data_IF_493053468151
#
_entry.id   IF_493053468151
#
_cell.length_a   1.000
_cell.length_b   1.000
_cell.length_c   1.000
_cell.angle_alpha   90.00
_cell.angle_beta   90.00
_cell.angle_gamma   90.00
#
_symmetry.space_group_name_H-M   'P 1'
#
loop_
_entity.id
_entity.type
_entity.pdbx_description
1 polymer ?
#
# COMPACT_ATOMS: atom_id res chain seq x y z
N UNK A 1 -20.06 -12.97 -23.88
CA UNK A 1 -20.28 -12.95 -22.21
C UNK A 1 -19.35 -11.56 -22.17
N UNK A 2 -18.29 -10.64 -22.84
CA UNK A 2 -17.46 -9.80 -22.13
C UNK A 2 -18.61 -8.36 -22.54
N UNK A 3 -19.16 -8.78 -23.67
CA UNK A 3 -20.38 -7.19 -23.88
C UNK A 3 -21.12 -7.72 -23.24
N UNK A 4 -21.70 -8.48 -22.13
CA UNK A 4 -23.06 -8.62 -21.61
C UNK A 4 -22.10 -8.12 -19.91
N UNK A 5 -21.28 -7.84 -19.99
CA UNK A 5 -20.80 -7.66 -18.40
C UNK A 5 -19.96 -5.99 -18.61
N UNK A 6 -20.01 -5.76 -19.76
CA UNK A 6 -19.49 -4.36 -19.55
C UNK A 6 -20.15 -2.84 -19.23
N UNK A 7 -20.03 -1.93 -18.71
CA UNK A 7 -20.87 -0.86 -17.83
C UNK A 7 -21.49 -1.34 -16.53
N UNK A 8 -21.38 -2.57 -15.66
CA UNK A 8 -21.90 -3.31 -14.92
C UNK A 8 -20.90 -2.26 -14.30
N UNK A 9 -22.08 -1.86 -12.43
CA UNK A 9 -21.04 -1.51 -11.59
C UNK A 9 -20.77 -2.98 -10.69
N UNK A 10 -19.93 -2.61 -9.73
CA UNK A 10 -19.70 -3.20 -8.38
C UNK A 10 -19.55 -2.56 -7.24
N UNK A 11 -19.53 -3.30 -5.97
CA UNK A 11 -19.52 -2.04 -4.75
C UNK A 11 -18.49 -3.23 -3.79
N UNK A 12 -17.81 -2.98 -3.31
CA UNK A 12 -17.24 -3.98 -2.28
C UNK A 12 -16.27 -2.62 -0.89
N UNK A 13 -15.70 -3.49 0.08
CA UNK A 13 -15.55 -2.87 1.16
C UNK A 13 -13.83 -2.52 0.72
N UNK A 14 -13.27 -1.40 0.89
CA UNK A 14 -12.26 -0.95 0.69
C UNK A 14 -11.09 -1.90 2.06
N UNK A 15 -10.35 -2.74 1.25
CA UNK A 15 -9.53 -3.75 2.75
C UNK A 15 -8.31 -3.31 2.79
N UNK A 16 -7.68 -1.94 2.18
CA UNK A 16 -6.64 -1.93 2.65
C UNK A 16 -6.58 -0.35 2.09
N UNK A 17 -5.37 0.35 2.90
CA UNK A 17 -6.01 1.55 3.26
C UNK A 17 -4.66 2.05 1.92
N UNK A 18 -5.41 3.15 1.51
CA UNK A 18 -4.56 3.36 0.21
C UNK A 18 -3.66 4.94 0.48
N UNK A 19 -3.64 5.53 1.93
CA UNK A 19 -2.86 6.65 2.72
C UNK A 19 -1.46 5.81 2.59
N UNK A 20 -0.58 6.71 1.98
CA UNK A 20 1.00 7.13 2.47
C UNK A 20 1.47 6.81 4.20
N UNK A 21 0.66 7.61 4.82
CA UNK A 21 0.89 7.23 5.81
C UNK A 21 1.02 6.28 6.85
N UNK A 22 2.24 6.50 8.07
CA UNK A 22 2.43 5.15 8.39
C UNK A 22 1.05 5.22 9.58
N UNK A 23 0.84 3.82 9.93
CA UNK A 23 -0.58 3.24 10.41
C UNK A 23 -0.29 3.57 12.16
N UNK A 24 -0.94 2.62 13.25
CA UNK A 24 -0.59 2.73 14.78
C UNK A 24 0.85 1.41 14.77
N UNK A 25 0.93 0.50 13.69
CA UNK A 25 1.71 -0.44 13.55
C UNK A 25 3.76 0.57 13.27
N UNK A 26 3.19 1.98 12.95
CA UNK A 26 4.64 2.16 12.19
C UNK A 26 4.47 1.79 11.14
N UNK A 27 4.03 0.95 10.25
CA UNK A 27 4.61 0.75 8.63
C UNK A 27 2.86 1.18 8.06
N UNK A 28 3.70 1.76 6.69
CA UNK A 28 2.03 2.10 5.61
C UNK A 28 1.50 0.86 5.09
N UNK A 29 0.53 0.98 4.56
CA UNK A 29 -0.17 -0.35 4.06
C UNK A 29 0.63 -1.43 2.94
N UNK A 30 1.85 -0.27 1.98
CA UNK A 30 2.85 -0.84 0.96
C UNK A 30 3.70 -1.98 2.32
N UNK A 31 4.05 -1.14 2.86
CA UNK A 31 4.84 -2.04 3.84
C UNK A 31 4.33 -3.28 4.27
N UNK A 32 3.56 -3.33 4.79
CA UNK A 32 2.58 -4.72 5.18
C UNK A 32 2.64 -5.27 4.07
N UNK A 33 1.58 -5.22 2.91
CA UNK A 33 1.75 -6.22 2.27
C UNK A 33 2.97 -6.39 1.53
N UNK A 34 4.40 -6.14 1.23
CA UNK A 34 5.14 -6.56 1.24
C UNK A 34 6.01 -7.42 1.88
N UNK A 35 5.86 -7.07 3.40
CA UNK A 35 5.94 -8.23 4.67
C UNK A 35 4.98 -9.39 4.39
N UNK A 36 3.99 -9.43 4.09
CA UNK A 36 3.28 -10.67 4.38
C UNK A 36 3.38 -11.29 3.01
N UNK A 37 3.45 -10.70 1.69
CA UNK A 37 4.60 -11.47 0.86
C UNK A 37 5.26 -12.43 1.10
N UNK A 38 6.53 -11.94 1.93
CA UNK A 38 7.49 -12.25 2.20
C UNK A 38 7.31 -13.54 3.13
N UNK A 39 6.65 -13.42 4.05
CA UNK A 39 6.11 -14.57 4.95
C UNK A 39 5.24 -15.48 3.81
N UNK A 40 4.45 -14.86 3.34
CA UNK A 40 3.54 -16.03 2.26
C UNK A 40 4.82 -17.56 1.88
N UNK A 41 6.22 -16.56 1.25
CA UNK A 41 7.06 -17.34 0.46
C UNK A 41 7.50 -18.23 1.54
N UNK A 42 7.70 -18.30 2.50
CA UNK A 42 8.60 -19.12 3.74
C UNK A 42 7.35 -20.17 3.53
N UNK A 43 5.94 -19.84 3.27
CA UNK A 43 5.23 -21.72 3.33
C UNK A 43 4.33 -22.07 2.05
N UNK A 44 5.56 -21.51 0.81
CA UNK A 44 5.48 -22.11 -0.35
C UNK A 44 4.91 -21.45 -1.35
N UNK A 45 3.99 -20.19 -1.04
CA UNK A 45 2.95 -19.54 -1.45
C UNK A 45 4.05 -18.41 -2.80
N UNK A 46 4.88 -19.42 -3.86
CA UNK A 46 5.22 -18.42 -4.87
C UNK A 46 5.06 -18.22 -6.07
N UNK A 47 4.31 -17.50 -6.37
CA UNK A 47 3.21 -16.74 -7.90
C UNK A 47 1.95 -17.13 -7.44
N UNK A 48 1.48 -17.78 -6.12
CA UNK A 48 0.42 -17.89 -6.11
C UNK A 48 0.11 -16.89 -4.76
N UNK A 49 -1.54 -16.92 -4.39
CA UNK A 49 -2.08 -16.43 -3.40
C UNK A 49 -3.05 -17.02 -2.77
N UNK A 50 -2.66 -17.60 -1.42
CA UNK A 50 -4.08 -17.83 -0.03
C UNK A 50 -5.32 -17.39 -0.97
N UNK A 51 -6.28 -18.35 -0.68
CA UNK A 51 -7.85 -17.89 -0.40
C UNK A 51 -7.52 -16.95 0.76
N UNK A 52 -8.53 -15.59 0.89
CA UNK A 52 -8.42 -14.88 1.79
C UNK A 52 -7.42 -13.34 1.40
N UNK A 53 -6.62 -13.75 0.65
CA UNK A 53 -5.56 -12.86 0.61
C UNK A 53 -5.61 -11.35 0.99
N UNK A 54 -7.03 -10.81 0.29
CA UNK A 54 -7.37 -9.94 0.30
C UNK A 54 -8.15 -9.14 1.70
N UNK A 55 -7.91 -10.25 2.40
CA UNK A 55 -8.69 -10.20 3.27
C UNK A 55 -7.92 -10.07 4.93
N UNK A 56 -6.75 -10.35 4.44
CA UNK A 56 -4.96 -9.94 5.53
C UNK A 56 -4.82 -8.95 6.50
N UNK A 57 -5.40 -7.96 6.08
CA UNK A 57 -5.31 -6.03 6.66
C UNK A 57 -6.44 -6.30 7.74
N UNK A 58 -7.37 -7.48 7.04
CA UNK A 58 -8.80 -7.19 8.50
C UNK A 58 -8.40 -7.81 9.70
N UNK A 59 -7.62 -8.92 9.49
CA UNK A 59 -7.09 -9.67 10.53
C UNK A 59 -5.77 -9.54 11.26
N UNK A 60 -5.09 -8.48 10.47
CA UNK A 60 -4.06 -7.78 11.11
C UNK A 60 -4.67 -6.72 11.82
N UNK A 61 -5.51 -6.00 11.73
CA UNK A 61 -6.14 -4.78 12.59
C UNK A 61 -7.42 -5.22 13.21
N UNK A 62 -7.89 -6.24 13.42
CA UNK A 62 -8.60 -7.01 14.84
C UNK A 62 -7.86 -7.32 15.80
N UNK A 63 -6.63 -8.32 15.15
CA UNK A 63 -5.49 -8.48 16.98
C UNK A 63 -5.00 -6.61 17.54
N UNK A 64 -4.81 -5.80 16.63
CA UNK A 64 -4.15 -4.90 17.20
C UNK A 64 -5.83 -3.75 17.97
N UNK A 65 -7.06 -3.85 17.10
CA UNK A 65 -8.54 -3.34 18.01
C UNK A 65 -8.36 -4.31 19.27
N UNK A 66 -8.46 -5.75 19.64
CA UNK A 66 -8.04 -6.64 20.74
C UNK A 66 -6.84 -5.74 21.79
N UNK A 67 -5.86 -5.78 21.03
CA UNK A 67 -4.60 -5.02 22.07
C UNK A 67 -5.30 -3.79 22.90
N UNK A 68 -5.38 -2.75 22.13
CA UNK A 68 -5.77 -1.71 22.29
C UNK A 68 -7.08 -1.80 23.51
N UNK A 69 -8.21 -2.16 22.99
CA UNK A 69 -9.71 -2.53 23.74
C UNK A 69 -8.89 -3.32 25.47
N UNK A 70 -7.96 -4.16 25.62
CA UNK A 70 -7.60 -4.58 26.54
C UNK A 70 -6.62 -3.91 27.45
N UNK A 71 -5.78 -3.16 26.65
CA UNK A 71 -4.76 -2.60 26.98
C UNK A 71 -6.06 -1.21 27.82
N UNK A 72 -6.61 -0.60 27.36
CA UNK A 72 -7.66 0.32 28.13
C UNK A 72 -8.42 0.04 29.49
N UNK A 73 -8.94 -2.00 28.44
CA UNK A 73 -9.60 -2.32 30.19
C UNK A 73 -8.94 -2.48 31.09
N UNK A 74 -7.56 -2.68 30.90
CA UNK A 74 -6.40 -3.09 32.14
C UNK A 74 -6.31 -1.63 32.91
N UNK A 75 -6.31 -0.70 32.31
CA UNK A 75 -6.47 0.62 32.79
C UNK A 75 -7.48 1.09 33.77
N UNK A 76 -8.52 1.26 33.14
CA UNK A 76 -9.77 1.22 34.16
C UNK A 76 -9.80 0.43 34.79
N UNK A 77 -9.95 -1.22 35.08
CA UNK A 77 -9.69 -2.12 35.93
C UNK A 77 -8.96 -1.34 37.37
N UNK A 78 -7.54 -1.10 36.78
CA UNK A 78 -6.71 -1.00 37.99
C UNK A 78 -7.39 0.59 39.03
N UNK A 79 -8.38 1.65 38.39
CA UNK A 79 -8.68 2.51 38.99
C UNK A 79 -9.85 2.30 40.06
N UNK A 80 -10.21 0.73 39.83
CA UNK A 80 -10.83 0.05 41.23
C UNK A 80 -10.20 -1.20 41.60
N UNK A 81 -9.11 -1.18 41.78
CA UNK A 81 -8.08 -2.02 42.53
C UNK A 81 -8.37 -3.13 41.75
N UNK A 82 -8.59 -3.46 40.42
CA UNK A 82 -9.74 -5.05 39.64
C UNK A 82 -8.23 -5.24 39.07
N UNK A 83 -8.46 -6.91 38.58
CA UNK A 83 -7.36 -7.13 37.58
C UNK A 83 -8.12 -8.06 36.63
N UNK A 84 -7.42 -7.96 34.89
CA UNK A 84 -8.08 -7.92 34.20
C UNK A 84 -7.80 -9.91 34.40
N UNK A 85 -6.88 -10.14 35.04
CA UNK A 85 -6.95 -11.63 35.24
C UNK A 85 -7.67 -12.22 36.29
N UNK A 86 -8.35 -11.59 37.10
CA UNK A 86 -9.58 -12.25 37.79
C UNK A 86 -11.22 -12.36 37.20
N UNK A 87 -10.93 -12.71 35.80
CA UNK A 87 -12.03 -12.82 34.61
C UNK A 87 -12.71 -14.33 34.92
N UNK A 88 -13.60 -13.84 34.73
CA UNK A 88 -14.66 -15.48 34.86
C UNK A 88 -15.67 -15.30 34.36
N UNK A 89 -16.15 -16.53 34.11
CA UNK A 89 -17.74 -16.46 32.87
C UNK A 89 -18.68 -16.26 33.25
N UNK A 90 -19.09 -16.11 34.68
CA UNK A 90 -19.94 -15.24 35.13
C UNK A 90 -19.49 -13.95 36.00
N UNK A 91 -18.15 -13.03 35.39
CA UNK A 91 -18.14 -12.00 35.64
C UNK A 91 -18.35 -10.77 35.00
N UNK A 92 -20.28 -10.70 34.85
CA UNK A 92 -20.72 -9.42 33.84
C UNK A 92 -19.76 -8.16 34.00
N UNK A 93 -19.10 -7.90 35.21
CA UNK A 93 -18.25 -6.61 35.38
C UNK A 93 -17.24 -6.01 34.37
N UNK A 94 -16.21 -7.49 34.23
CA UNK A 94 -15.37 -7.28 33.30
C UNK A 94 -15.68 -7.13 31.86
N UNK A 95 -17.02 -8.59 31.70
CA UNK A 95 -17.30 -7.94 30.12
C UNK A 95 -17.60 -7.07 29.68
N UNK A 96 -18.58 -6.27 30.44
CA UNK A 96 -18.78 -4.88 30.31
C UNK A 96 -17.90 -4.20 30.20
N UNK A 97 -16.57 -3.89 31.05
CA UNK A 97 -15.19 -2.60 30.79
C UNK A 97 -14.65 -3.42 29.63
N UNK A 98 -14.86 -4.68 29.22
CA UNK A 98 -14.39 -5.11 27.64
C UNK A 98 -14.78 -4.93 26.78
N UNK A 99 -16.51 -4.59 26.56
CA UNK A 99 -16.91 -4.30 25.57
C UNK A 99 -17.20 -2.37 25.43
N UNK A 100 -17.12 -1.80 26.59
CA UNK A 100 -16.77 -0.42 26.35
C UNK A 100 -15.75 -0.17 26.13
N UNK A 101 -14.43 -0.93 26.70
CA UNK A 101 -13.05 -0.42 25.59
C UNK A 101 -13.09 -0.79 23.99
N UNK A 102 -13.64 -1.81 23.77
CA UNK A 102 -13.89 -2.19 22.61
C UNK A 102 -15.02 -1.04 21.75
N UNK A 103 -15.57 -0.88 22.17
CA UNK A 103 -16.54 -0.02 21.47
C UNK A 103 -15.83 1.52 21.60
N UNK A 104 -15.19 1.97 22.15
CA UNK A 104 -14.73 3.45 22.08
C UNK A 104 -13.08 3.53 21.11
N UNK A 105 -12.80 2.13 20.96
CA UNK A 105 -11.09 1.41 20.19
C UNK A 105 -11.56 2.17 18.44
N UNK A 106 -10.82 3.39 18.50
CA UNK A 106 -10.68 3.53 17.24
C UNK A 106 -9.34 4.19 16.96
N UNK A 107 -8.67 3.73 15.62
CA UNK A 107 -7.59 3.57 15.61
C UNK A 107 -6.81 3.85 13.67
N UNK A 108 -6.01 4.49 13.53
CA UNK A 108 -5.69 4.02 12.49
C UNK A 108 -4.92 2.72 12.05
N UNK A 109 -5.47 1.81 11.15
CA UNK A 109 -5.23 0.57 10.58
C UNK A 109 -4.55 0.46 9.31
N UNK A 110 -3.68 -0.82 9.12
CA UNK A 110 -3.51 -1.01 7.59
C UNK A 110 -4.82 -1.20 6.25
N UNK A 111 -5.60 -1.48 7.21
CA UNK A 111 -7.09 -1.98 6.08
C UNK A 111 -7.56 -0.32 6.59
N UNK A 112 -7.39 0.47 6.90
CA UNK A 112 -7.90 2.26 7.12
C UNK A 112 -8.54 3.07 8.40
N UNK A 113 -9.16 3.80 8.31
CA UNK A 113 -9.47 3.89 9.86
C UNK A 113 -10.65 2.80 10.47
N UNK A 114 -10.23 2.38 11.51
CA UNK A 114 -11.15 0.96 12.16
C UNK A 114 -11.62 1.86 13.11
N UNK A 115 -13.03 1.96 13.17
CA UNK A 115 -13.85 1.94 14.20
C UNK A 115 -15.19 1.10 14.08
N UNK A 116 -16.17 1.01 15.03
CA UNK A 116 -17.17 -0.07 15.21
C UNK A 116 -18.33 0.70 15.45
N UNK A 117 -19.77 0.38 15.19
CA UNK A 117 -20.59 1.04 15.66
C UNK A 117 -21.43 0.47 17.02
N UNK A 118 -22.34 1.16 17.37
CA UNK A 118 -23.04 0.63 18.32
C UNK A 118 -23.77 -0.88 18.63
N UNK A 119 -23.82 -1.55 17.45
CA UNK A 119 -24.23 -3.50 16.95
C UNK A 119 -22.80 -3.97 17.13
N UNK A 120 -21.82 -3.25 16.90
CA UNK A 120 -20.72 -4.31 16.67
C UNK A 120 -19.93 -4.40 15.16
N UNK A 121 -21.05 -3.62 14.25
CA UNK A 121 -20.47 -3.74 12.74
C UNK A 121 -19.12 -2.77 12.71
N UNK A 122 -18.19 -3.16 11.79
CA UNK A 122 -17.09 -2.35 11.52
C UNK A 122 -17.66 -1.32 10.42
N UNK A 123 -16.92 -0.08 10.86
CA UNK A 123 -17.75 1.25 9.67
C UNK A 123 -16.33 1.14 8.71
N UNK A 124 -16.54 1.01 7.97
CA UNK A 124 -15.33 1.41 6.63
C UNK A 124 -15.95 1.66 5.39
N UNK A 125 -15.04 2.27 4.52
CA UNK A 125 -15.30 2.98 2.97
C UNK A 125 -15.57 1.73 1.98
N UNK A 126 -16.92 1.98 1.58
CA UNK A 126 -17.60 1.17 0.34
C UNK A 126 -16.43 1.80 -0.91
N UNK A 127 -15.99 0.40 -1.69
CA UNK A 127 -15.29 1.05 -3.10
C UNK A 127 -16.22 0.82 -4.77
N UNK A 128 -16.54 1.53 -5.16
CA UNK A 128 -17.12 1.68 -6.26
C UNK A 128 -16.80 1.81 -7.66
N UNK A 129 -16.73 0.33 -8.24
CA UNK A 129 -16.32 0.89 -9.63
C UNK A 129 -17.07 0.21 -10.69
N UNK A 130 -16.28 0.60 -11.85
CA UNK A 130 -17.59 -0.08 -13.44
C UNK A 130 -16.25 -0.88 -14.52
N UNK A 131 -17.04 -1.75 -14.64
CA UNK A 131 -16.33 -2.50 -15.74
C UNK A 131 -16.19 -1.51 -16.96
N UNK A 132 -14.70 -1.54 -18.05
CA UNK A 132 -14.45 -0.31 -18.42
C UNK A 132 -13.72 -1.46 -19.80
N UNK A 133 -13.76 -1.77 -21.26
CA UNK A 133 -13.30 -2.41 -21.94
C UNK A 133 -12.70 -3.89 -21.14
N UNK A 134 -13.76 -4.93 -20.87
CA UNK A 134 -13.53 -5.91 -20.32
C UNK A 134 -12.51 -6.27 -18.85
N UNK A 135 -12.09 -5.11 -18.53
CA UNK A 135 -11.20 -4.71 -17.28
C UNK A 135 -11.65 -4.11 -16.01
N UNK A 136 -11.64 -4.30 -14.96
CA UNK A 136 -12.08 -3.39 -13.89
C UNK A 136 -10.89 -2.56 -14.07
N UNK A 137 -10.97 -1.25 -13.57
CA UNK A 137 -9.91 -0.37 -13.19
C UNK A 137 -9.20 -0.91 -12.19
N UNK A 138 -8.03 -0.19 -11.88
CA UNK A 138 -6.87 -0.60 -11.09
C UNK A 138 -7.04 0.14 -9.67
N UNK A 139 -7.04 -0.63 -8.86
CA UNK A 139 -7.51 -0.19 -7.58
C UNK A 139 -6.09 0.88 -7.37
N UNK A 140 -5.04 1.03 -7.93
CA UNK A 140 -4.35 1.62 -7.27
C UNK A 140 -3.67 2.47 -8.53
N UNK A 141 -2.77 4.17 -8.80
CA UNK A 141 -1.75 4.44 -9.76
C UNK A 141 -1.21 3.48 -10.03
N UNK A 142 -0.77 2.97 -10.97
CA UNK A 142 0.38 2.35 -11.99
C UNK A 142 1.55 3.38 -11.71
N UNK A 143 2.41 3.31 -10.90
CA UNK A 143 3.78 4.11 -10.96
C UNK A 143 4.30 3.42 -12.14
N UNK A 144 4.10 4.11 -13.65
CA UNK A 144 5.13 3.72 -15.02
C UNK A 144 6.70 4.49 -14.34
N UNK A 145 7.74 3.78 -14.12
CA UNK A 145 9.13 4.32 -14.87
C UNK A 145 9.12 4.52 -15.88
N UNK A 146 8.78 5.47 -16.56
CA UNK A 146 9.33 5.61 -17.94
C UNK A 146 10.77 6.95 -18.17
N UNK A 147 11.62 5.59 -18.31
CA UNK A 147 12.67 6.43 -19.08
C UNK A 147 12.86 7.66 -19.93
N UNK A 148 12.50 8.66 -20.02
CA UNK A 148 12.87 9.78 -20.82
C UNK A 148 14.60 9.76 -21.68
N UNK A 149 13.92 8.94 -23.41
CA UNK A 149 15.24 8.76 -23.54
C UNK A 149 15.31 10.14 -25.03
N UNK A 150 16.34 10.40 -25.47
CA UNK A 150 16.41 11.13 -26.62
C UNK A 150 15.79 10.55 -27.81
N UNK A 151 15.31 11.13 -28.89
CA UNK A 151 14.84 10.38 -29.75
C UNK A 151 16.01 10.18 -30.60
N UNK A 152 15.98 8.88 -31.54
CA UNK A 152 17.16 8.52 -32.49
C UNK A 152 17.76 9.89 -33.45
N UNK A 153 16.59 10.04 -33.75
CA UNK A 153 16.77 11.36 -35.12
C UNK A 153 17.42 12.18 -34.72
N UNK A 154 17.08 12.71 -33.50
CA UNK A 154 18.24 14.07 -32.79
C UNK A 154 19.64 13.08 -32.54
N UNK A 155 19.56 12.25 -31.85
CA UNK A 155 20.97 11.41 -31.33
C UNK A 155 21.69 11.36 -32.87
N UNK A 156 20.94 10.77 -33.95
CA UNK A 156 22.17 11.08 -35.42
C UNK A 156 22.61 12.18 -35.71
N UNK A 157 21.24 13.23 -35.71
CA UNK A 157 21.63 14.27 -36.12
C UNK A 157 22.90 15.08 -35.46
N UNK A 158 22.72 14.90 -34.23
CA UNK A 158 24.06 15.99 -33.21
C UNK A 158 25.56 14.94 -33.39
N UNK A 159 25.29 13.40 -33.68
CA UNK A 159 26.54 13.00 -34.36
C UNK A 159 27.64 12.57 -35.00
N UNK A 160 26.49 13.52 -36.04
CA UNK A 160 26.65 13.72 -37.43
C UNK A 160 27.39 14.78 -37.46
N UNK A 161 27.25 16.13 -36.80
CA UNK A 161 27.31 17.30 -36.92
C UNK A 161 28.99 17.33 -36.01
N UNK A 162 28.74 16.99 -35.04
CA UNK A 162 30.15 16.69 -34.14
C UNK A 162 31.15 16.14 -34.63
N UNK A 163 30.87 14.41 -35.42
CA UNK A 163 31.84 13.83 -35.90
C UNK A 163 32.58 14.63 -37.25
N UNK A 164 31.75 15.54 -37.71
CA UNK A 164 31.90 16.87 -39.25
C UNK A 164 32.54 17.65 -38.09
N UNK A 165 32.61 18.19 -37.05
CA UNK A 165 33.60 19.33 -36.39
C UNK A 165 34.83 18.90 -36.06
N UNK A 166 34.89 17.42 -35.35
CA UNK A 166 36.00 16.75 -34.86
C UNK A 166 37.47 16.74 -36.22
N UNK A 167 36.52 16.13 -37.78
CA UNK A 167 37.31 16.04 -38.91
C UNK A 167 37.63 17.20 -38.79
N UNK A 168 36.85 18.38 -39.11
CA UNK A 168 37.52 19.70 -39.40
C UNK A 168 38.74 20.29 -38.84
N UNK A 169 38.75 20.30 -37.34
CA UNK A 169 39.41 20.40 -36.10
C UNK A 169 40.70 19.55 -36.69
N UNK A 170 40.87 18.33 -36.77
CA UNK A 170 42.26 17.72 -37.03
C UNK A 170 42.39 18.18 -38.74
N UNK A 171 41.81 18.58 -39.18
CA UNK A 171 42.75 18.81 -40.65
C UNK A 171 43.14 20.30 -40.65
N UNK A 172 42.48 21.08 -39.74
CA UNK A 172 42.49 22.77 -39.11
C UNK A 172 44.06 22.21 -38.32
N UNK A 173 44.73 21.51 -37.23
CA UNK A 173 45.67 20.77 -36.63
C UNK A 173 46.91 20.49 -37.32
N UNK A 174 46.32 20.00 -38.74
CA UNK A 174 47.60 19.49 -39.16
C UNK A 174 48.25 20.67 -40.14
N UNK A 175 46.91 20.98 -40.76
CA UNK A 175 47.52 22.31 -41.71
C UNK A 175 48.50 23.06 -40.43
N UNK A 176 48.39 23.72 -39.15
CA UNK A 176 48.93 24.77 -38.14
C UNK A 176 50.26 23.74 -37.92
N UNK A 177 49.84 22.61 -37.93
CA UNK A 177 51.38 21.64 -37.65
C UNK A 177 52.76 22.13 -38.42
N UNK A 178 51.90 21.71 -40.19
CA UNK A 178 52.74 21.90 -41.47
C UNK A 178 52.94 23.62 -41.45
N UNK A 179 52.61 24.31 -41.49
CA UNK A 179 52.91 25.86 -41.52
C UNK A 179 53.28 26.62 -40.42
N UNK A 180 54.01 25.72 -39.35
CA UNK A 180 54.18 26.50 -38.18
C UNK A 180 55.17 27.37 -37.76
N UNK A 181 56.09 26.95 -38.59
CA UNK A 181 57.20 28.03 -39.54
C UNK A 181 57.89 28.53 -40.56
N UNK A 182 56.57 28.55 -41.57
CA UNK A 182 56.89 29.08 -42.61
C UNK A 182 56.67 30.56 -42.50
#
# INVERSE_FOLDING_TARGET
MKEAVEGHLTTEALMLNQGAEPTISGMTSAQFLERYEEELKKYNYIGRRPVGYQEAPLAYDAIWAIALALNKTINQLKLHNKSIEDFSYTNDDIAKQIYSAMNSTQFLGVSGYVAFSSKGDRIAWTQIEQMIDGKPPADRTIIKKVLRTVTLSLFISMTTVSGLGILWALVLLIFNTIFRHS
#
